data_IF_636613506596
#
_entry.id   IF_636613506596
#
_cell.length_a   1.000
_cell.length_b   1.000
_cell.length_c   1.000
_cell.angle_alpha   90.00
_cell.angle_beta   90.00
_cell.angle_gamma   90.00
#
_symmetry.space_group_name_H-M   'P 1'
#
loop_
_entity.id
_entity.type
_entity.pdbx_description
1 polymer ?
#
# COMPACT_ATOMS: atom_id res chain seq x y z
N UNK A 1 22.61 -11.15 33.70
CA UNK A 1 21.30 -11.08 33.70
C UNK A 1 20.93 -9.59 32.44
N UNK A 2 21.27 -9.97 31.00
CA UNK A 2 20.70 -9.19 30.33
C UNK A 2 18.83 -9.31 30.44
N UNK A 3 18.54 -7.94 30.30
CA UNK A 3 17.08 -8.00 30.36
C UNK A 3 16.65 -8.27 29.37
N UNK A 4 15.89 -9.43 28.95
CA UNK A 4 14.82 -9.71 27.48
C UNK A 4 14.13 -8.87 27.70
N UNK A 5 14.13 -7.69 27.08
CA UNK A 5 12.45 -7.20 27.13
C UNK A 5 11.77 -8.03 25.62
N UNK A 6 10.53 -8.00 26.56
CA UNK A 6 9.92 -8.96 26.02
C UNK A 6 8.98 -8.42 24.97
N UNK A 7 9.59 -8.76 23.53
CA UNK A 7 9.18 -8.21 22.09
C UNK A 7 7.32 -8.56 22.18
N UNK A 8 7.04 -7.62 21.62
CA UNK A 8 5.54 -7.92 22.07
C UNK A 8 4.64 -6.36 21.51
N UNK A 9 2.75 -6.59 21.47
CA UNK A 9 2.00 -5.46 21.66
C UNK A 9 2.66 -4.56 22.64
N UNK A 10 3.43 -3.28 22.04
CA UNK A 10 3.40 -1.77 23.45
C UNK A 10 2.32 -1.15 23.03
N UNK A 11 2.22 -0.53 23.84
CA UNK A 11 1.02 0.69 24.35
C UNK A 11 1.81 2.22 24.65
N UNK A 12 1.91 2.68 23.64
CA UNK A 12 2.80 4.20 23.44
C UNK A 12 1.58 5.33 24.40
N UNK A 13 1.92 6.24 24.45
CA UNK A 13 1.43 7.58 25.25
C UNK A 13 1.90 8.87 24.17
N UNK A 14 1.50 9.41 23.35
CA UNK A 14 1.89 10.30 23.00
C UNK A 14 1.88 11.55 23.73
N UNK A 15 2.99 12.84 23.77
CA UNK A 15 2.52 13.98 24.27
C UNK A 15 1.58 14.93 24.83
N UNK A 16 0.91 14.29 23.63
CA UNK A 16 -0.36 14.73 23.45
C UNK A 16 -1.75 13.88 23.90
N UNK A 17 -1.40 12.92 24.90
CA UNK A 17 -2.23 11.99 25.39
C UNK A 17 -2.89 11.03 24.38
N UNK A 18 -2.41 10.76 23.35
CA UNK A 18 -3.23 9.77 22.42
C UNK A 18 -2.67 8.59 22.56
N UNK A 19 -3.24 7.37 22.76
CA UNK A 19 -2.79 6.09 23.01
C UNK A 19 -2.92 5.71 21.56
N UNK A 20 -1.38 4.55 21.45
CA UNK A 20 -1.21 3.71 19.67
C UNK A 20 -0.51 2.95 20.24
N UNK A 21 -1.16 1.52 19.62
CA UNK A 21 -0.69 0.36 19.97
C UNK A 21 0.08 0.15 18.81
N UNK A 22 1.44 -0.60 19.44
CA UNK A 22 2.71 -0.75 18.22
C UNK A 22 3.17 -2.18 18.62
N UNK A 23 4.02 -2.59 17.64
CA UNK A 23 4.69 -4.02 17.83
C UNK A 23 6.15 -3.42 17.65
N UNK A 24 7.00 -3.69 18.77
CA UNK A 24 8.10 -3.64 18.63
C UNK A 24 9.32 -4.84 18.63
N UNK A 25 8.98 -5.90 17.73
CA UNK A 25 9.45 -6.97 17.82
C UNK A 25 10.71 -6.75 16.70
N UNK A 26 11.47 -7.49 16.78
CA UNK A 26 12.59 -7.46 16.01
C UNK A 26 12.82 -7.46 14.50
N UNK A 27 11.89 -8.30 13.50
CA UNK A 27 12.04 -8.84 12.63
C UNK A 27 10.97 -7.72 11.87
N UNK A 28 9.65 -7.47 12.35
CA UNK A 28 8.72 -6.76 12.53
C UNK A 28 9.51 -5.18 12.20
N UNK A 29 10.20 -4.56 13.40
CA UNK A 29 10.66 -3.24 12.95
C UNK A 29 11.83 -3.51 12.01
N UNK A 30 12.73 -4.42 11.29
CA UNK A 30 13.49 -4.39 10.56
C UNK A 30 12.49 -3.91 9.38
N UNK A 31 11.71 -4.64 9.07
CA UNK A 31 10.73 -5.13 7.90
C UNK A 31 10.39 -3.50 7.34
N UNK A 32 10.03 -3.01 8.60
CA UNK A 32 9.25 -1.18 9.08
C UNK A 32 10.37 -1.00 8.25
N UNK A 33 11.46 -0.62 8.88
CA UNK A 33 12.40 0.16 8.38
C UNK A 33 12.89 0.17 7.41
N UNK A 34 13.01 -1.08 6.59
CA UNK A 34 12.94 -1.30 4.83
C UNK A 34 11.85 -0.81 4.52
N UNK A 35 10.68 -1.19 4.68
CA UNK A 35 9.73 -0.59 3.69
C UNK A 35 9.80 0.67 3.79
N UNK A 36 9.92 1.17 4.74
CA UNK A 36 9.11 2.81 4.76
C UNK A 36 10.84 3.99 4.29
N UNK A 37 11.84 3.02 4.34
CA UNK A 37 13.29 3.60 4.23
C UNK A 37 13.56 4.48 5.71
N UNK A 38 13.10 4.45 6.89
CA UNK A 38 12.97 5.23 8.27
C UNK A 38 14.09 4.12 9.22
N UNK A 39 15.43 4.74 8.72
CA UNK A 39 16.43 3.79 10.17
C UNK A 39 16.03 3.57 11.56
N UNK A 40 15.47 5.02 11.78
CA UNK A 40 15.10 5.03 13.23
C UNK A 40 13.95 4.88 13.99
N UNK A 41 13.10 4.61 12.82
CA UNK A 41 11.80 3.30 13.18
C UNK A 41 12.08 2.47 14.54
N UNK A 42 11.28 2.22 15.54
CA UNK A 42 11.29 1.87 16.73
C UNK A 42 10.47 0.79 16.58
N UNK A 43 9.19 1.05 16.37
CA UNK A 43 7.75 0.23 16.30
C UNK A 43 7.18 0.75 14.71
N UNK A 44 6.46 -0.31 14.41
CA UNK A 44 4.90 -0.40 13.87
C UNK A 44 3.44 -0.50 14.41
N UNK A 45 2.76 0.87 13.84
CA UNK A 45 1.68 0.85 14.32
C UNK A 45 0.82 0.15 13.95
N UNK A 46 -0.15 -0.30 15.07
CA UNK A 46 -1.41 -1.30 14.70
C UNK A 46 -2.84 0.00 14.78
N UNK A 47 -3.65 -0.31 13.86
CA UNK A 47 -4.73 -0.03 13.81
C UNK A 47 -5.41 0.31 15.48
N UNK A 48 -6.65 1.17 15.40
CA UNK A 48 -7.20 1.68 16.74
C UNK A 48 -8.97 1.31 16.26
N UNK A 49 -9.33 0.53 17.28
CA UNK A 49 -10.96 0.68 17.56
C UNK A 49 -11.70 1.39 18.35
N UNK A 50 -12.25 2.27 18.48
CA UNK A 50 -12.45 2.78 19.89
C UNK A 50 -13.47 1.83 20.96
N UNK A 51 -14.15 0.98 20.36
CA UNK A 51 -14.96 -0.42 20.55
C UNK A 51 -14.13 -1.48 21.25
N UNK A 52 -13.41 -1.53 20.72
CA UNK A 52 -12.64 -2.96 21.24
C UNK A 52 -11.10 -2.94 21.82
N UNK A 53 -10.48 -1.78 21.46
CA UNK A 53 -9.00 -1.15 22.12
C UNK A 53 -8.29 -1.64 20.95
N UNK A 54 -7.25 -3.15 21.39
CA UNK A 54 -6.01 -2.90 20.46
C UNK A 54 -6.85 -3.87 18.94
N UNK A 55 -6.26 -3.26 17.50
CA UNK A 55 -6.72 -3.94 16.64
C UNK A 55 -5.64 -4.60 16.58
N UNK A 56 -6.42 -6.10 15.83
CA UNK A 56 -5.16 -6.95 15.18
C UNK A 56 -4.93 -6.77 14.28
N UNK A 57 -5.20 -5.56 13.38
CA UNK A 57 -4.82 -5.01 12.26
C UNK A 57 -3.63 -3.99 12.02
N UNK A 58 -2.68 -3.86 10.99
CA UNK A 58 -1.71 -2.69 10.85
C UNK A 58 -2.78 -1.50 10.67
N UNK A 59 -2.18 -0.20 11.03
CA UNK A 59 -2.55 0.87 10.67
C UNK A 59 -2.74 1.54 9.55
N UNK A 60 -4.10 1.72 9.36
CA UNK A 60 -4.56 1.60 7.57
C UNK A 60 -3.90 2.92 6.88
N UNK A 61 -3.67 4.15 8.07
CA UNK A 61 -2.62 4.98 7.71
C UNK A 61 -1.76 4.68 7.06
N UNK A 62 -0.61 4.04 7.39
CA UNK A 62 0.76 3.51 7.20
C UNK A 62 1.08 2.59 6.29
N UNK A 63 -0.59 1.25 6.02
CA UNK A 63 -0.60 0.04 5.58
C UNK A 63 -1.74 -0.27 4.59
N UNK A 64 -2.41 0.84 4.41
CA UNK A 64 -3.30 0.86 3.19
C UNK A 64 -3.97 -0.65 2.73
N UNK A 65 -2.75 -0.47 1.91
CA UNK A 65 -2.70 -1.53 1.07
C UNK A 65 -2.19 -2.89 1.16
N UNK A 66 -2.36 -3.26 2.20
CA UNK A 66 -1.85 -4.02 3.15
C UNK A 66 -2.41 -5.24 3.83
N UNK A 67 -2.13 -6.72 3.63
CA UNK A 67 -3.37 -8.05 3.78
C UNK A 67 -3.77 -7.51 4.96
N UNK A 68 -3.43 -7.24 5.55
CA UNK A 68 -3.69 -7.19 7.40
C UNK A 68 -4.24 -5.75 7.77
N UNK A 69 -4.34 -4.37 6.57
CA UNK A 69 -4.92 -3.45 6.61
C UNK A 69 -6.59 -3.96 7.14
N UNK A 70 -6.94 -2.30 8.44
CA UNK A 70 -8.49 -2.47 8.67
C UNK A 70 -9.10 -2.00 6.70
N UNK A 71 -9.93 -3.31 6.61
CA UNK A 71 -10.88 -2.93 5.41
C UNK A 71 -12.26 -2.83 5.52
N UNK A 72 -13.17 -1.94 4.95
CA UNK A 72 -14.36 -1.98 4.90
C UNK A 72 -14.86 -2.76 3.70
N UNK A 73 -16.15 -3.70 4.53
CA UNK A 73 -16.88 -4.51 3.24
C UNK A 73 -17.11 -3.54 1.95
N UNK A 74 -16.96 -4.00 0.93
CA UNK A 74 -16.68 -3.65 -0.61
C UNK A 74 -16.25 -2.70 -1.23
N UNK A 75 -14.97 -1.82 -0.40
CA UNK A 75 -14.05 -1.28 -1.19
C UNK A 75 -12.82 -2.12 -1.52
N UNK A 76 -12.59 -2.69 -2.90
CA UNK A 76 -11.20 -3.15 -3.66
C UNK A 76 -9.91 -2.80 -3.11
N UNK A 77 -9.35 -3.88 -2.90
CA UNK A 77 -7.97 -3.39 -2.31
C UNK A 77 -6.98 -4.64 -3.07
N UNK A 78 -5.91 -4.42 -3.17
CA UNK A 78 -4.57 -5.11 -3.44
C UNK A 78 -4.70 -6.42 -2.57
N UNK A 79 -5.03 -6.46 -0.73
CA UNK A 79 -4.46 -6.89 0.20
C UNK A 79 -2.64 -7.46 0.01
N UNK A 80 -1.92 -6.96 -0.27
CA UNK A 80 -0.60 -7.50 -0.91
C UNK A 80 -0.20 -8.14 0.44
N UNK A 81 0.47 -9.06 0.25
CA UNK A 81 1.41 -10.12 1.31
C UNK A 81 2.65 -9.41 1.93
N UNK A 82 2.70 -8.40 2.04
CA UNK A 82 4.30 -7.91 2.15
C UNK A 82 5.20 -8.57 3.43
N UNK A 83 6.28 -7.95 3.27
CA UNK A 83 7.39 -8.04 4.26
C UNK A 83 7.09 -7.69 5.73
N UNK A 84 5.89 -6.37 5.96
CA UNK A 84 5.30 -6.77 6.93
C UNK A 84 4.20 -7.38 7.87
N UNK A 85 3.79 -8.11 7.25
CA UNK A 85 2.67 -9.50 7.75
C UNK A 85 3.68 -10.58 8.02
N UNK A 86 4.74 -10.48 6.99
CA UNK A 86 5.47 -11.73 7.10
C UNK A 86 6.28 -11.87 8.33
N UNK A 87 6.68 -10.60 8.28
CA UNK A 87 7.72 -10.45 9.50
C UNK A 87 7.49 -10.32 11.12
N UNK A 88 5.99 -10.34 10.97
CA UNK A 88 4.93 -10.32 12.32
C UNK A 88 5.08 -11.97 12.28
N UNK A 89 4.86 -12.57 11.22
CA UNK A 89 4.35 -14.32 11.35
C UNK A 89 5.94 -15.11 11.94
N UNK A 90 7.03 -14.56 11.34
CA UNK A 90 8.12 -14.97 12.11
C UNK A 90 8.70 -14.67 13.44
N UNK A 91 8.38 -13.63 14.23
CA UNK A 91 8.02 -13.10 14.99
C UNK A 91 7.40 -13.69 16.21
N UNK A 92 6.35 -14.21 15.49
CA UNK A 92 5.37 -14.70 16.38
C UNK A 92 5.88 -16.39 16.75
N UNK A 93 7.22 -16.64 16.14
CA UNK A 93 7.70 -18.04 16.22
C UNK A 93 6.91 -19.73 15.88
N UNK A 94 5.87 -18.77 15.33
CA UNK A 94 4.54 -20.09 14.80
C UNK A 94 5.42 -20.24 13.35
N UNK A 95 5.94 -19.73 12.44
CA UNK A 95 6.30 -19.57 11.11
C UNK A 95 7.60 -19.41 10.83
N UNK A 96 8.50 -19.48 9.87
CA UNK A 96 9.51 -18.70 9.19
C UNK A 96 9.31 -18.02 7.94
N UNK A 97 9.37 -17.03 7.93
CA UNK A 97 9.27 -16.14 6.66
C UNK A 97 9.77 -16.43 5.18
N UNK A 98 9.01 -16.57 4.51
CA UNK A 98 10.52 -16.82 3.13
C UNK A 98 9.83 -14.99 2.29
N UNK A 99 11.06 -14.20 2.96
CA UNK A 99 10.70 -12.65 2.53
C UNK A 99 10.96 -12.39 1.06
N UNK A 100 11.59 -13.51 0.14
CA UNK A 100 11.72 -13.47 -1.26
C UNK A 100 10.17 -13.67 -2.11
N UNK A 101 9.39 -13.95 -1.48
CA UNK A 101 7.54 -13.85 -1.90
C UNK A 101 6.94 -13.09 -1.64
N UNK A 102 8.00 -12.05 -0.82
CA UNK A 102 6.74 -10.92 -0.39
C UNK A 102 6.59 -9.91 -1.50
N UNK A 103 4.86 -9.82 -1.66
CA UNK A 103 4.63 -8.86 -2.68
C UNK A 103 4.51 -7.32 -2.18
N UNK A 104 5.18 -6.57 -2.71
CA UNK A 104 5.64 -4.91 -3.18
C UNK A 104 4.42 -4.06 -2.80
N UNK A 105 4.15 -3.32 -1.56
CA UNK A 105 3.06 -2.05 -1.32
C UNK A 105 3.80 -0.88 -2.41
N UNK A 106 3.23 -0.57 -3.19
CA UNK A 106 3.46 0.63 -3.00
C UNK A 106 3.04 1.98 -2.18
N UNK A 107 2.35 1.49 -0.96
CA UNK A 107 1.69 2.55 -0.16
C UNK A 107 2.91 2.55 0.71
N UNK A 108 3.42 4.21 0.91
CA UNK A 108 4.52 4.70 1.91
C UNK A 108 5.77 3.63 1.50
N UNK A 109 6.22 3.35 0.57
CA UNK A 109 7.20 2.61 -0.03
C UNK A 109 8.64 3.61 -0.21
N UNK A 110 9.26 3.27 0.91
CA UNK A 110 10.66 4.61 0.67
C UNK A 110 10.31 5.77 0.85
N UNK A 111 9.37 6.03 1.38
CA UNK A 111 8.57 7.43 1.84
C UNK A 111 9.44 8.20 3.18
N UNK A 112 10.01 7.45 3.60
CA UNK A 112 11.28 8.18 4.77
C UNK A 112 9.94 8.35 5.83
N UNK A 113 11.02 8.56 7.16
CA UNK A 113 10.13 8.85 8.65
C UNK A 113 9.40 10.14 8.12
N UNK A 114 9.54 11.05 7.95
CA UNK A 114 8.18 12.08 7.57
C UNK A 114 6.70 11.41 7.60
N UNK A 115 6.70 10.25 6.56
CA UNK A 115 5.42 9.88 6.22
C UNK A 115 4.93 9.49 7.51
N UNK A 116 5.70 8.57 8.45
CA UNK A 116 5.24 7.84 9.67
C UNK A 116 4.47 8.93 10.33
N UNK A 117 4.65 9.91 10.62
CA UNK A 117 4.93 11.11 11.59
C UNK A 117 4.13 12.30 11.26
N UNK A 118 3.60 12.61 9.41
CA UNK A 118 3.45 14.12 9.12
C UNK A 118 1.52 13.36 9.04
N UNK A 119 1.27 14.77 8.87
CA UNK A 119 -0.46 15.00 8.59
C UNK A 119 -0.10 15.01 6.63
N UNK A 120 -1.28 13.83 6.61
CA UNK A 120 -1.45 14.06 5.25
C UNK A 120 -1.03 14.30 4.21
N UNK A 121 -0.80 15.96 3.88
CA UNK A 121 -0.60 17.16 3.41
C UNK A 121 -0.07 17.87 3.90
N UNK A 122 1.36 17.91 4.22
CA UNK A 122 2.08 19.63 4.80
C UNK A 122 1.62 20.64 3.33
N UNK A 123 0.72 21.42 3.80
CA UNK A 123 0.34 21.89 2.62
C UNK A 123 1.55 23.08 2.19
N UNK A 124 1.72 22.63 1.23
CA UNK A 124 2.77 23.33 -0.20
C UNK A 124 4.17 22.51 -0.15
N UNK A 125 4.35 21.39 -0.16
CA UNK A 125 5.60 20.59 -0.31
C UNK A 125 5.21 19.16 -1.19
N UNK A 126 4.21 18.64 -1.71
CA UNK A 126 3.91 17.65 -2.46
C UNK A 126 4.67 16.40 -2.05
N UNK A 127 4.99 16.54 -0.62
CA UNK A 127 5.61 14.94 0.01
C UNK A 127 4.27 13.96 0.13
N UNK A 128 4.54 13.01 -0.79
CA UNK A 128 3.94 11.86 -0.52
C UNK A 128 2.51 11.97 -1.56
N UNK A 129 2.84 12.67 -2.56
CA UNK A 129 1.57 13.02 -4.24
C UNK A 129 1.32 11.96 -4.39
N UNK A 130 2.42 10.75 -4.81
CA UNK A 130 2.08 9.40 -5.18
C UNK A 130 1.06 8.63 -4.80
N UNK A 131 0.79 8.51 -3.24
CA UNK A 131 -0.42 7.67 -2.82
C UNK A 131 -1.58 8.45 -2.03
N UNK A 132 -1.22 10.32 -1.72
CA UNK A 132 -2.83 11.07 -1.04
C UNK A 132 -2.88 12.27 -2.50
N UNK A 133 -4.31 12.33 -3.00
CA UNK A 133 -4.43 12.88 -4.16
C UNK A 133 -5.52 14.51 -3.27
N UNK A 134 -5.02 15.30 -4.19
CA UNK A 134 -5.52 16.72 -3.79
C UNK A 134 -7.15 16.97 -3.99
N UNK A 135 -7.84 16.93 -2.83
CA UNK A 135 -9.29 17.10 -2.99
C UNK A 135 -9.44 18.77 -2.95
N UNK A 136 -8.45 19.83 -3.02
CA UNK A 136 -8.81 20.80 -2.66
C UNK A 136 -8.83 21.92 -3.93
N UNK A 137 -7.77 21.43 -4.71
CA UNK A 137 -7.80 22.09 -6.24
C UNK A 137 -8.65 22.83 -7.05
N UNK A 138 -9.06 23.99 -7.55
CA UNK A 138 -9.86 24.21 -8.62
C UNK A 138 -10.55 23.73 -9.75
N UNK A 139 -9.76 22.87 -9.93
CA UNK A 139 -10.39 21.33 -10.67
C UNK A 139 -10.94 20.49 -10.11
N UNK A 140 -12.38 20.29 -9.42
CA UNK A 140 -12.49 19.06 -9.23
C UNK A 140 -12.48 18.11 -10.73
N UNK A 141 -11.97 16.96 -10.87
CA UNK A 141 -11.30 16.44 -11.92
C UNK A 141 -12.66 15.41 -11.36
N UNK A 142 -13.60 15.30 -11.88
CA UNK A 142 -14.35 14.25 -12.33
C UNK A 142 -13.96 13.11 -13.08
N UNK A 143 -12.53 13.16 -13.45
CA UNK A 143 -11.93 11.77 -13.91
C UNK A 143 -12.07 11.07 -12.85
N UNK A 144 -11.65 9.61 -13.46
CA UNK A 144 -11.48 8.48 -12.76
C UNK A 144 -9.32 8.63 -12.13
N UNK A 145 -9.38 8.34 -11.32
CA UNK A 145 -8.03 8.23 -10.98
C UNK A 145 -7.39 6.64 -10.64
N UNK A 146 -6.23 5.80 -10.85
CA UNK A 146 -5.79 4.93 -10.29
C UNK A 146 -6.22 4.58 -8.36
N UNK A 147 -6.47 3.58 -8.15
CA UNK A 147 -6.06 3.57 -7.02
C UNK A 147 -4.60 3.34 -6.58
N UNK A 148 -4.13 3.18 -5.54
CA UNK A 148 -2.69 2.93 -5.35
C UNK A 148 -2.51 1.65 -5.03
N UNK A 149 -2.76 0.72 -5.44
CA UNK A 149 -2.81 -0.20 -5.81
C UNK A 149 -3.28 -0.99 -6.83
N UNK A 150 -3.40 0.13 -7.88
CA UNK A 150 -3.56 -0.42 -9.55
C UNK A 150 -4.82 -1.43 -9.65
N UNK A 151 -5.47 -1.63 -8.65
CA UNK A 151 -6.59 -2.90 -8.63
C UNK A 151 -7.97 -1.97 -9.15
N UNK A 152 -8.00 -0.77 -9.26
CA UNK A 152 -9.05 -0.24 -9.34
C UNK A 152 -9.33 1.16 -10.10
N UNK A 153 -10.25 1.66 -10.51
CA UNK A 153 -10.44 3.14 -10.49
C UNK A 153 -11.64 3.80 -9.93
N UNK A 154 -11.06 5.13 -9.47
CA UNK A 154 -11.57 5.72 -8.05
C UNK A 154 -11.75 7.32 -8.37
N UNK A 155 -12.19 7.92 -6.74
CA UNK A 155 -12.16 9.24 -7.22
C UNK A 155 -11.67 9.51 -5.89
N UNK A 156 -10.88 11.01 -6.14
CA UNK A 156 -10.17 11.52 -4.86
C UNK A 156 -11.49 11.89 -3.83
N UNK A 157 -11.21 11.29 -2.17
CA UNK A 157 -12.31 11.22 -1.65
C UNK A 157 -11.41 11.33 -0.10
N UNK A 158 -11.90 12.34 0.57
CA UNK A 158 -11.27 12.09 2.05
C UNK A 158 -12.13 11.36 3.17
N UNK A 159 -11.21 10.47 3.22
CA UNK A 159 -11.63 9.07 4.20
C UNK A 159 -10.62 8.29 5.12
N UNK A 160 -9.36 8.56 4.69
CA UNK A 160 -8.24 7.86 5.37
C UNK A 160 -7.95 8.80 6.40
N UNK A 161 -8.20 7.85 8.08
CA UNK A 161 -7.76 8.86 9.17
C UNK A 161 -6.39 8.88 9.62
N UNK A 162 -5.66 9.90 9.50
CA UNK A 162 -4.13 9.98 9.84
C UNK A 162 -3.92 9.67 11.56
N UNK A 163 -5.11 9.80 12.20
CA UNK A 163 -4.72 9.97 13.90
C UNK A 163 -4.94 9.30 14.44
N UNK A 164 -4.50 9.18 15.49
CA UNK A 164 -4.38 8.10 16.98
C UNK A 164 -5.54 9.13 17.93
N UNK A 165 -6.22 8.15 18.14
CA UNK A 165 -7.25 8.70 19.17
C UNK A 165 -6.58 9.56 20.55
N UNK A 166 -7.31 10.75 20.58
CA UNK A 166 -7.23 11.13 22.50
C UNK A 166 -8.04 10.81 23.63
N UNK A 167 -7.54 9.97 24.28
CA UNK A 167 -8.34 9.05 25.32
C UNK A 167 -8.91 9.97 25.91
N UNK A 168 -8.41 11.37 26.83
CA UNK A 168 -8.62 11.85 28.13
C UNK A 168 -9.02 13.19 27.69
N UNK A 169 -9.91 13.22 26.41
CA UNK A 169 -10.74 14.76 26.04
C UNK A 169 -12.43 14.17 26.01
N UNK A 170 -13.30 14.36 26.52
CA UNK A 170 -14.52 14.52 26.03
C UNK A 170 -15.00 15.75 25.25
N UNK A 171 -14.34 17.12 25.11
CA UNK A 171 -14.88 18.00 24.86
C UNK A 171 -13.78 18.37 23.82
N UNK A 172 -13.48 17.65 22.94
CA UNK A 172 -12.79 18.38 21.25
C UNK A 172 -13.37 17.47 20.35
N UNK A 173 -14.34 18.38 19.42
CA UNK A 173 -14.44 18.07 18.32
C UNK A 173 -13.06 18.57 17.91
N UNK A 174 -12.11 17.62 18.02
CA UNK A 174 -10.99 17.71 16.81
C UNK A 174 -11.35 17.42 15.89
N UNK A 175 -10.70 18.20 14.59
CA UNK A 175 -11.11 17.69 13.07
C UNK A 175 -10.64 16.57 12.72
N UNK A 176 -11.67 15.62 12.81
CA UNK A 176 -11.11 14.05 12.04
C UNK A 176 -9.97 14.27 10.79
N UNK A 177 -8.80 14.77 10.67
CA UNK A 177 -7.58 15.25 9.57
C UNK A 177 -7.97 13.89 8.31
N UNK A 178 -8.79 13.86 7.97
CA UNK A 178 -8.86 12.58 6.68
C UNK A 178 -8.02 13.15 5.85
N UNK A 179 -7.36 12.12 5.50
CA UNK A 179 -6.77 12.33 4.18
C UNK A 179 -7.52 12.25 3.07
N UNK A 180 -6.89 12.72 1.73
CA UNK A 180 -7.57 11.97 0.81
C UNK A 180 -7.22 11.71 0.14
N UNK A 181 -7.43 10.16 -0.73
CA UNK A 181 -7.03 9.08 -1.37
C UNK A 181 -7.93 8.86 -2.35
N UNK A 182 -7.54 7.90 -3.31
CA UNK A 182 -8.07 7.49 -4.26
C UNK A 182 -9.36 6.17 -3.91
N UNK A 183 -10.75 6.79 -3.74
CA UNK A 183 -11.59 5.72 -3.52
C UNK A 183 -12.34 5.07 -4.53
N UNK A 184 -12.18 3.68 -4.93
CA UNK A 184 -12.89 2.73 -5.71
C UNK A 184 -14.49 2.50 -5.33
N UNK A 185 -15.39 1.78 -5.89
CA UNK A 185 -16.22 1.22 -6.09
C UNK A 185 -16.43 -0.07 -6.72
N UNK A 186 -17.05 -1.00 -6.60
CA UNK A 186 -16.89 -2.66 -6.93
C UNK A 186 -17.28 -2.21 -8.51
N UNK A 187 -18.07 -1.37 -9.16
CA UNK A 187 -18.12 -1.19 -10.31
C UNK A 187 -17.15 -0.67 -11.14
N UNK A 188 -15.83 0.07 -10.43
CA UNK A 188 -14.71 0.38 -10.80
C UNK A 188 -13.83 -0.95 -10.96
N UNK A 189 -13.68 -1.70 -10.96
CA UNK A 189 -12.13 -2.70 -10.61
C UNK A 189 -11.91 -3.02 -11.98
N UNK A 190 -10.97 -3.01 -12.23
CA UNK A 190 -10.34 -3.31 -13.40
C UNK A 190 -10.38 -4.91 -13.88
N UNK A 191 -10.66 -5.94 -12.95
CA UNK A 191 -10.90 -7.20 -13.23
C UNK A 191 -12.14 -7.18 -13.41
N UNK A 192 -13.51 -7.47 -13.13
CA UNK A 192 -14.39 -7.57 -13.32
C UNK A 192 -15.39 -6.60 -12.53
N UNK A 193 -15.15 -5.44 -13.22
CA UNK A 193 -15.71 -3.89 -12.57
C UNK A 193 -16.94 -3.77 -14.40
N UNK A 194 -17.65 -2.97 -14.17
CA UNK A 194 -18.00 -2.16 -15.47
C UNK A 194 -17.73 -1.52 -16.30
N UNK A 195 -17.73 -1.62 -17.49
CA UNK A 195 -17.29 -0.59 -18.79
C UNK A 195 -18.05 0.64 -18.55
N UNK A 196 -19.56 0.55 -18.34
CA UNK A 196 -20.38 2.17 -18.53
C UNK A 196 -19.47 2.81 -17.18
N UNK A 197 -19.28 2.47 -16.29
CA UNK A 197 -18.43 2.92 -15.13
C UNK A 197 -17.44 3.58 -15.50
N UNK A 198 -16.49 2.89 -16.43
CA UNK A 198 -15.29 3.02 -16.96
C UNK A 198 -14.96 3.77 -18.35
N UNK A 199 -15.23 4.60 -19.20
CA UNK A 199 -14.89 4.85 -20.06
C UNK A 199 -13.38 4.93 -21.10
N UNK A 200 -13.23 4.28 -21.44
CA UNK A 200 -12.24 4.08 -22.41
C UNK A 200 -10.94 2.70 -21.57
N UNK A 201 -11.87 1.66 -20.84
CA UNK A 201 -11.32 1.24 -19.91
C UNK A 201 -11.33 -0.54 -20.89
N UNK A 202 -10.35 -1.25 -20.58
CA UNK A 202 -10.69 -2.74 -21.09
C UNK A 202 -10.26 -3.25 -19.57
N UNK A 203 -11.27 -3.77 -19.84
CA UNK A 203 -11.83 -4.92 -18.01
C UNK A 203 -11.52 -6.28 -18.28
N UNK A 204 -10.67 -7.07 -17.42
CA UNK A 204 -10.49 -8.34 -17.72
C UNK A 204 -9.62 -8.85 -16.50
N UNK A 205 -9.22 -9.94 -16.29
CA UNK A 205 -8.55 -11.03 -14.81
C UNK A 205 -7.29 -10.01 -14.76
N UNK A 206 -6.38 -9.92 -16.03
CA UNK A 206 -4.87 -9.20 -16.33
C UNK A 206 -5.04 -7.55 -16.27
N UNK A 207 -6.41 -7.20 -16.19
CA UNK A 207 -6.05 -5.58 -16.25
C UNK A 207 -5.97 -5.20 -14.71
N UNK A 208 -4.92 -4.23 -15.25
CA UNK A 208 -4.47 -2.97 -14.33
C UNK A 208 -4.92 -1.54 -14.53
N UNK A 209 -4.92 -0.90 -13.56
CA UNK A 209 -5.25 0.60 -13.75
C UNK A 209 -3.95 0.93 -14.35
N UNK A 210 -4.19 1.92 -15.31
CA UNK A 210 -2.99 2.71 -15.59
C UNK A 210 -3.04 4.24 -16.23
N UNK A 211 -1.99 5.01 -16.06
CA UNK A 211 -1.99 6.36 -15.21
C UNK A 211 -2.00 6.66 -16.85
N UNK A 212 -3.68 7.62 -17.22
CA UNK A 212 -3.78 8.72 -18.73
C UNK A 212 -2.78 9.76 -18.17
N UNK A 213 -2.38 10.32 -19.61
CA UNK A 213 -2.21 11.72 -19.80
C UNK A 213 -2.88 12.38 -20.85
N UNK A 214 -3.90 13.27 -20.29
CA UNK A 214 -4.76 13.55 -21.33
C UNK A 214 -5.26 13.12 -22.09
N UNK A 215 -5.72 11.68 -21.98
CA UNK A 215 -6.53 10.63 -22.56
C UNK A 215 -8.11 11.24 -23.23
N UNK A 216 -8.00 11.05 -24.70
CA UNK A 216 -9.60 11.54 -24.80
C UNK A 216 -10.12 10.00 -25.85
N UNK A 217 -11.24 10.08 -25.47
CA UNK A 217 -11.71 9.14 -26.55
C UNK A 217 -12.48 9.36 -27.87
N UNK A 218 -13.06 8.75 -29.13
CA UNK A 218 -12.74 9.35 -30.51
C UNK A 218 -14.91 9.40 -30.04
N UNK A 219 -15.08 8.10 -29.71
CA UNK A 219 -17.17 7.74 -29.85
C UNK A 219 -17.25 7.66 -28.55
N UNK A 220 -18.17 9.20 -27.96
CA UNK A 220 -19.08 9.10 -26.86
C UNK A 220 -20.34 9.94 -26.76
N UNK A 221 -21.50 9.94 -27.27
CA UNK A 221 -22.58 10.32 -27.75
C UNK A 221 -23.54 11.38 -26.54
N UNK A 222 -22.93 11.26 -25.27
CA UNK A 222 -23.17 11.11 -24.26
C UNK A 222 -22.77 12.41 -23.33
N UNK A 223 -20.98 12.91 -23.36
CA UNK A 223 -20.49 13.81 -22.23
C UNK A 223 -19.22 14.03 -23.33
N UNK A 224 -19.97 15.49 -23.57
CA UNK A 224 -18.54 16.40 -24.00
C UNK A 224 -17.35 16.04 -24.61
N UNK A 225 -17.55 15.59 -25.97
CA UNK A 225 -16.55 15.26 -27.26
C UNK A 225 -15.17 15.73 -26.73
N UNK A 226 -14.62 16.66 -25.98
CA UNK A 226 -13.69 17.12 -25.46
C UNK A 226 -12.91 16.66 -24.13
N UNK A 227 -13.58 16.51 -23.24
CA UNK A 227 -13.71 16.11 -21.87
C UNK A 227 -12.21 14.80 -21.56
N UNK A 228 -10.99 15.40 -20.71
CA UNK A 228 -10.24 14.20 -20.60
C UNK A 228 -10.86 13.02 -19.37
N UNK A 229 -10.97 11.96 -19.88
CA UNK A 229 -10.99 10.81 -19.09
C UNK A 229 -10.84 10.36 -17.85
N UNK A 230 -8.84 11.01 -17.98
CA UNK A 230 -8.60 10.24 -16.56
C UNK A 230 -7.45 9.42 -16.94
N UNK A 231 -7.69 7.99 -15.48
CA UNK A 231 -7.25 7.07 -15.89
C UNK A 231 -7.62 6.02 -16.44
N UNK A 232 -7.27 4.83 -16.92
CA UNK A 232 -8.12 3.55 -17.60
C UNK A 232 -7.72 2.26 -16.89
N UNK A 233 -7.96 1.16 -16.90
CA UNK A 233 -8.49 -0.36 -17.33
C UNK A 233 -7.51 -0.52 -18.36
N UNK A 234 -6.58 -1.39 -18.19
CA UNK A 234 -6.20 -2.41 -19.61
C UNK A 234 -5.02 -3.26 -19.25
N UNK A 235 -5.29 -4.07 -19.74
CA UNK A 235 -4.53 -6.02 -19.87
C UNK A 235 -3.30 -5.49 -19.76
N UNK A 236 -2.66 -6.25 -18.44
CA UNK A 236 -1.42 -5.82 -18.39
C UNK A 236 -0.78 -7.12 -18.40
N UNK A 237 0.71 -7.67 -19.23
CA UNK A 237 1.62 -8.65 -18.88
C UNK A 237 2.62 -8.59 -18.54
N UNK A 238 3.14 -9.27 -17.26
CA UNK A 238 4.52 -9.70 -16.78
C UNK A 238 5.76 -10.95 -17.44
N UNK A 239 6.48 -10.03 -18.49
CA UNK A 239 7.17 -11.25 -18.75
C UNK A 239 8.76 -10.97 -18.68
N UNK A 240 9.33 -11.96 -18.37
CA UNK A 240 10.89 -11.42 -17.84
C UNK A 240 11.34 -10.43 -17.42
N UNK A 241 10.55 -9.57 -16.66
CA UNK A 241 11.09 -8.35 -16.14
C UNK A 241 10.36 -7.19 -16.86
N UNK A 242 9.60 -7.35 -17.67
CA UNK A 242 8.97 -6.68 -18.95
C UNK A 242 7.41 -6.44 -18.41
N UNK A 243 6.96 -5.45 -18.58
CA UNK A 243 5.37 -4.72 -19.01
C UNK A 243 5.05 -4.99 -20.07
N UNK A 244 4.20 -5.43 -20.76
CA UNK A 244 3.78 -5.30 -21.93
C UNK A 244 1.75 -4.75 -21.74
N UNK A 245 1.31 -4.01 -22.31
CA UNK A 245 0.11 -3.15 -22.07
C UNK A 245 -1.19 -3.48 -23.82
N UNK A 246 -2.21 -4.46 -23.13
CA UNK A 246 -2.99 -3.68 -24.37
C UNK A 246 -4.25 -3.24 -23.66
N UNK A 247 -4.85 -1.90 -24.33
CA UNK A 247 -5.57 -1.09 -23.88
C UNK A 247 -7.04 -1.25 -25.13
N UNK A 248 -7.87 -0.50 -24.71
CA UNK A 248 -9.21 -0.41 -25.53
C UNK A 248 -9.20 0.11 -26.75
N UNK A 249 -9.94 -1.19 -27.88
CA UNK A 249 -9.79 -0.77 -29.20
C UNK A 249 -8.57 -1.19 -30.03
N UNK A 250 -8.02 -2.38 -29.73
CA UNK A 250 -6.61 -2.22 -30.32
C UNK A 250 -6.22 -4.09 -29.18
N UNK A 251 -5.84 -4.62 -30.57
CA UNK A 251 -5.51 -5.94 -29.66
C UNK A 251 -4.37 -6.44 -29.36
N UNK A 252 -3.53 -5.44 -30.21
CA UNK A 252 -1.79 -5.92 -30.16
C UNK A 252 -1.55 -5.44 -28.60
N UNK A 253 -0.06 -6.20 -28.48
CA UNK A 253 0.32 -5.70 -26.94
C UNK A 253 1.22 -5.20 -27.38
N UNK A 254 1.74 -4.07 -26.61
CA UNK A 254 2.74 -2.86 -26.48
C UNK A 254 3.53 -3.42 -25.52
N UNK A 255 4.78 -3.40 -25.51
CA UNK A 255 5.96 -3.22 -24.75
C UNK A 255 5.83 -1.69 -23.90
N UNK A 256 5.50 -1.68 -22.37
CA UNK A 256 5.70 -0.28 -21.63
C UNK A 256 6.82 -0.31 -20.65
N UNK A 257 7.83 -0.09 -21.05
CA UNK A 257 9.39 0.83 -20.34
C UNK A 257 8.59 1.83 -18.87
N UNK A 258 8.63 1.35 -18.41
CA UNK A 258 8.79 2.03 -17.04
C UNK A 258 9.41 3.55 -17.34
N UNK A 259 8.51 4.87 -16.95
CA UNK A 259 8.56 6.15 -16.90
C UNK A 259 7.84 6.54 -18.32
N UNK A 260 7.94 5.88 -19.56
CA UNK A 260 7.85 5.77 -20.67
C UNK A 260 6.23 5.96 -21.23
N UNK A 261 5.60 6.04 -21.84
CA UNK A 261 4.13 6.02 -22.21
C UNK A 261 3.99 5.76 -23.96
N UNK A 262 2.90 4.89 -23.84
CA UNK A 262 2.89 4.20 -24.80
C UNK A 262 1.75 5.28 -25.80
N UNK A 263 2.15 5.83 -26.97
CA UNK A 263 0.80 6.78 -28.12
C UNK A 263 0.05 5.64 -28.32
N UNK A 264 -1.78 5.69 -27.82
CA UNK A 264 -2.41 4.53 -28.72
C UNK A 264 -3.03 5.18 -30.19
N UNK A 265 -2.98 3.55 -30.44
CA UNK A 265 -3.03 3.94 -32.60
C UNK A 265 -4.28 4.75 -32.68
N UNK A 266 -3.84 5.02 -33.62
CA UNK A 266 -5.17 5.60 -34.74
C UNK A 266 -6.89 4.46 -35.01
N UNK A 267 -6.44 3.13 -34.58
CA UNK A 267 -7.38 2.25 -35.02
C UNK A 267 -7.87 2.28 -33.44
N UNK A 268 -7.33 2.40 -32.16
CA UNK A 268 -8.05 2.62 -30.17
C UNK A 268 -9.01 3.17 -30.04
N UNK A 269 -9.59 3.15 -29.22
CA UNK A 269 -10.76 4.07 -28.71
C UNK A 269 -10.32 5.25 -28.72
N UNK A 270 -8.92 5.77 -28.49
CA UNK A 270 -8.47 6.91 -28.43
C UNK A 270 -8.42 7.89 -29.26
N UNK A 271 -8.96 9.18 -29.18
CA UNK A 271 -8.24 10.29 -29.89
C UNK A 271 -7.22 11.09 -29.96
N UNK A 272 -6.65 11.12 -28.65
CA UNK A 272 -5.37 11.57 -28.08
C UNK A 272 -5.24 11.00 -26.75
N UNK A 273 -3.69 11.63 -26.49
CA UNK A 273 -3.13 11.37 -25.02
C UNK A 273 -1.90 10.53 -25.21
N UNK A 274 -1.57 10.14 -24.05
CA UNK A 274 -0.88 8.99 -23.60
C UNK A 274 -1.03 7.99 -22.35
N UNK A 275 -0.88 6.91 -22.52
CA UNK A 275 -1.19 5.87 -21.24
C UNK A 275 0.46 6.05 -21.18
N UNK A 276 0.60 6.43 -19.42
CA UNK A 276 1.65 5.96 -18.74
C UNK A 276 2.51 5.14 -18.36
N UNK A 277 3.02 4.19 -18.89
CA UNK A 277 4.16 3.23 -18.29
C UNK A 277 4.42 3.22 -16.83
N UNK A 278 3.63 2.22 -16.23
CA UNK A 278 3.95 2.13 -14.40
C UNK A 278 5.01 1.16 -14.28
N UNK A 279 5.49 1.29 -12.79
CA UNK A 279 6.90 0.32 -12.42
C UNK A 279 6.23 -0.78 -12.25
N UNK A 280 7.66 -1.58 -12.70
CA UNK A 280 6.77 -3.19 -12.82
C UNK A 280 6.73 -3.76 -11.51
N UNK A 281 7.03 -3.11 -10.23
CA UNK A 281 6.69 -3.48 -9.30
C UNK A 281 4.78 -3.41 -8.49
N UNK A 282 4.69 -2.68 -9.18
CA UNK A 282 2.96 -1.93 -9.18
C UNK A 282 2.24 -2.61 -10.00
N UNK A 283 2.28 -3.30 -10.77
CA UNK A 283 1.22 -4.19 -12.17
C UNK A 283 1.82 -5.82 -12.00
N UNK A 284 3.20 -6.08 -11.78
CA UNK A 284 4.15 -7.43 -11.40
C UNK A 284 4.32 -7.53 -9.94
N UNK A 285 3.90 -9.15 -9.81
CA UNK A 285 4.97 -9.69 -8.23
C UNK A 285 5.29 -11.06 -8.36
N UNK A 286 5.50 -11.04 -9.29
CA UNK A 286 6.64 -12.49 -9.78
C UNK A 286 8.19 -12.60 -9.61
N UNK A 287 9.15 -11.26 -9.54
CA UNK A 287 9.75 -10.91 -9.11
C UNK A 287 10.59 -10.85 -7.64
N UNK A 288 11.23 -11.49 -6.97
CA UNK A 288 11.30 -11.97 -5.70
C UNK A 288 12.13 -10.70 -5.24
N UNK A 289 11.69 -9.78 -4.20
CA UNK A 289 12.21 -8.72 -3.51
C UNK A 289 13.43 -9.15 -2.54
N UNK A 290 14.68 -8.07 -2.77
CA UNK A 290 15.54 -8.74 -2.00
C UNK A 290 15.96 -7.28 -0.63
N UNK A 291 15.02 -8.16 0.34
CA UNK A 291 15.33 -7.05 1.59
C UNK A 291 16.95 -7.52 2.43
N UNK A 292 17.11 -6.52 3.16
CA UNK A 292 18.53 -6.25 3.50
C UNK A 292 18.58 -7.47 4.37
N UNK A 293 19.73 -8.49 4.68
CA UNK A 293 19.62 -9.65 5.53
C UNK A 293 19.15 -9.53 6.72
N UNK A 294 18.42 -9.92 7.28
CA UNK A 294 18.42 -10.25 8.20
C UNK A 294 19.69 -10.69 8.91
N UNK A 295 20.07 -10.46 9.58
CA UNK A 295 21.43 -10.75 10.60
C UNK A 295 20.98 -12.03 11.30
N UNK A 296 21.58 -13.14 11.06
CA UNK A 296 21.07 -14.28 11.49
C UNK A 296 21.62 -14.40 12.93
N UNK A 297 20.03 -14.46 13.76
CA UNK A 297 20.50 -14.01 14.96
C UNK A 297 21.32 -15.34 15.34
N UNK A 298 22.24 -15.55 16.00
CA UNK A 298 23.19 -16.90 16.41
C UNK A 298 22.36 -17.32 17.40
N UNK A 299 21.12 -18.31 17.68
CA UNK A 299 21.25 -18.76 18.68
C UNK A 299 22.32 -19.75 19.03
N UNK A 300 22.83 -18.94 20.47
CA UNK A 300 23.49 -19.76 20.92
C UNK A 300 23.04 -21.00 21.42
N UNK A 301 23.09 -22.17 21.06
CA UNK A 301 22.26 -23.14 21.80
C UNK A 301 23.40 -23.25 23.22
N UNK A 302 22.72 -22.83 24.48
CA UNK A 302 23.22 -23.37 25.45
C UNK A 302 22.33 -24.75 25.80
N UNK A 303 23.18 -25.98 25.31
CA UNK A 303 23.40 -26.81 25.73
C UNK A 303 23.33 -27.13 27.30
N UNK A 304 22.54 -27.31 28.00
CA UNK A 304 23.01 -27.37 29.69
C UNK A 304 23.84 -28.77 29.66
N UNK A 305 24.37 -28.63 30.25
CA UNK A 305 25.49 -29.98 31.05
C UNK A 305 25.23 -30.02 32.31
N UNK A 306 24.47 -30.44 33.28
CA UNK A 306 24.51 -30.40 34.25
C UNK A 306 24.30 -31.82 34.59
N UNK A 307 25.92 -33.04 34.84
CA UNK A 307 25.62 -33.94 35.70
C UNK A 307 27.25 -34.58 36.13
N UNK A 308 27.63 -33.96 37.41
CA UNK A 308 28.27 -34.70 37.65
C UNK A 308 28.55 -34.43 39.18
N UNK A 309 27.29 -35.06 40.43
CA UNK A 309 27.56 -35.51 41.54
C UNK A 309 28.08 -37.22 41.48
N UNK A 310 29.01 -37.57 41.97
CA UNK A 310 28.96 -38.86 41.88
C UNK A 310 30.04 -38.73 43.31
N UNK A 311 29.35 -39.59 44.54
CA UNK A 311 29.97 -39.28 45.78
C UNK A 311 31.30 -40.51 45.45
N UNK A 312 32.56 -40.37 46.31
CA UNK A 312 33.19 -41.41 46.75
C UNK A 312 33.75 -41.27 48.76
N UNK A 313 33.26 -41.52 49.29
CA UNK A 313 33.69 -42.39 50.83
C UNK A 313 35.09 -43.30 50.54
N UNK A 314 35.63 -42.78 50.95
CA UNK A 314 37.06 -43.64 51.75
C UNK A 314 38.20 -42.91 51.69
#
# INVERSE_FOLDING_TARGET
MGMIARSGITTTTTAEKRVMFTVNSHSTVEAAKWHYGCSSLREMRLDHNMAVGVSSHWDGYIAKDELMSPYTTGEPSGMFYTILTLSLFEDMKFYRANYSMAETMRWGNHSGCGFLISDCVEKGEGKHSDVFCDSSGATRTTTLQCTSDRFALGHCTRSLSSQPISVFSADHREEKRECAVVKATAATVCENGSEAHMPGSRIGNTSRCLKGDALRLRDVSTIDIHSIIGDICANVKCEGGKVSVQYKGDDHWYECKEGSSILPSVTSAFSSGRIVCPPYSEVCMDLPIEPPPTEAVVVEEVYNVTASINLINS
#
